data_IF_629679606270
#
_entry.id   IF_629679606270
#
_cell.length_a   1.000
_cell.length_b   1.000
_cell.length_c   1.000
_cell.angle_alpha   90.00
_cell.angle_beta   90.00
_cell.angle_gamma   90.00
#
_symmetry.space_group_name_H-M   'P 1'
#
loop_
_entity.id
_entity.type
_entity.pdbx_description
1 polymer ?
#
# COMPACT_ATOMS: atom_id res chain seq x y z
N UNK A 1 7.57 19.19 0.87
CA UNK A 1 8.06 17.59 1.52
C UNK A 1 8.58 16.42 0.41
N UNK A 2 9.46 15.84 0.43
CA UNK A 2 10.06 14.69 -0.82
C UNK A 2 9.99 14.02 0.38
N UNK A 3 9.72 12.70 -0.41
CA UNK A 3 9.70 11.34 0.36
C UNK A 3 10.20 10.51 -0.58
N UNK A 4 11.55 9.74 -0.48
CA UNK A 4 12.42 9.72 -1.52
C UNK A 4 11.66 7.89 -1.51
N UNK A 5 11.27 7.23 -2.24
CA UNK A 5 11.30 5.74 -2.53
C UNK A 5 12.20 4.94 -3.40
N UNK A 6 13.11 4.62 -2.45
CA UNK A 6 14.21 3.96 -2.92
C UNK A 6 13.84 2.49 -3.86
N UNK A 7 13.14 3.19 -5.20
CA UNK A 7 13.27 1.72 -5.71
C UNK A 7 14.45 0.76 -6.46
N UNK A 8 14.41 -0.14 -5.67
CA UNK A 8 15.52 -1.34 -5.89
C UNK A 8 16.55 -1.57 -7.33
N UNK A 9 16.33 -0.40 -8.37
CA UNK A 9 17.00 -0.31 -9.98
C UNK A 9 17.70 0.97 -9.48
N UNK A 10 17.55 1.89 -8.95
CA UNK A 10 18.43 2.76 -8.92
C UNK A 10 18.79 3.69 -10.24
N UNK A 11 17.49 3.82 -10.72
CA UNK A 11 17.62 4.96 -12.15
C UNK A 11 16.91 6.50 -11.55
N UNK A 12 17.73 7.46 -11.67
CA UNK A 12 17.73 8.86 -11.03
C UNK A 12 16.80 9.87 -11.74
N UNK A 13 15.77 9.39 -12.20
CA UNK A 13 15.06 9.84 -12.86
C UNK A 13 14.34 11.23 -12.14
N UNK A 14 14.11 12.41 -12.47
CA UNK A 14 13.58 13.58 -12.05
C UNK A 14 12.19 13.46 -12.83
N UNK A 15 11.08 12.09 -11.85
CA UNK A 15 9.85 12.62 -12.59
C UNK A 15 9.28 12.42 -10.70
N UNK A 16 8.05 13.06 -11.33
CA UNK A 16 7.03 12.96 -10.24
C UNK A 16 5.46 11.95 -10.35
N UNK A 17 6.37 11.39 -9.53
CA UNK A 17 5.67 9.35 -9.39
C UNK A 17 5.60 9.37 -7.83
N UNK A 18 4.77 10.11 -7.23
CA UNK A 18 4.41 9.89 -5.76
C UNK A 18 3.32 8.81 -5.73
N UNK A 19 2.64 8.77 -6.95
CA UNK A 19 1.41 7.93 -6.27
C UNK A 19 1.38 6.85 -7.09
N UNK A 20 2.00 5.96 -7.52
CA UNK A 20 2.59 4.47 -7.67
C UNK A 20 3.15 3.91 -6.74
N UNK A 21 4.03 4.72 -6.22
CA UNK A 21 4.58 4.15 -4.95
C UNK A 21 3.47 4.04 -4.01
N UNK A 22 2.96 4.91 -3.89
CA UNK A 22 2.07 4.54 -2.52
C UNK A 22 1.30 2.97 -2.97
N UNK A 23 0.36 3.52 -4.13
CA UNK A 23 -0.14 2.17 -4.45
C UNK A 23 0.27 0.78 -3.85
N UNK A 24 1.84 0.56 -4.48
CA UNK A 24 2.36 -0.27 -4.28
C UNK A 24 2.81 -0.50 -2.67
N UNK A 25 3.27 0.24 -1.83
CA UNK A 25 3.84 0.35 -0.78
C UNK A 25 2.45 -0.28 0.21
N UNK A 26 1.47 0.38 0.39
CA UNK A 26 0.27 -0.05 1.00
C UNK A 26 -0.45 -1.30 0.82
N UNK A 27 -0.10 -2.04 -0.25
CA UNK A 27 -0.39 -3.00 -0.75
C UNK A 27 0.46 -4.05 -0.18
N UNK A 28 1.72 -3.69 -0.14
CA UNK A 28 3.13 -4.60 0.24
C UNK A 28 2.78 -4.26 2.06
N UNK A 29 2.75 -3.15 2.18
CA UNK A 29 2.40 -3.55 3.89
C UNK A 29 1.25 -4.26 4.48
N UNK A 30 -0.02 -4.05 3.24
CA UNK A 30 -0.68 -5.32 4.14
C UNK A 30 -0.34 -6.61 3.50
N UNK A 31 0.49 -7.17 2.55
CA UNK A 31 0.79 -8.69 2.73
C UNK A 31 1.86 -8.65 3.73
N UNK A 32 2.93 -7.84 4.14
CA UNK A 32 3.67 -7.94 5.14
C UNK A 32 2.98 -8.10 6.75
N UNK A 33 1.96 -7.65 6.77
CA UNK A 33 1.40 -7.88 8.06
C UNK A 33 0.12 -9.32 7.89
N UNK A 34 0.72 -10.05 6.62
CA UNK A 34 -0.25 -10.98 6.56
C UNK A 34 -1.94 -10.81 6.26
N UNK A 35 -2.07 -9.60 6.04
CA UNK A 35 -3.54 -9.04 5.63
C UNK A 35 -3.74 -9.46 4.45
N UNK A 36 -5.06 -9.11 3.96
CA UNK A 36 -5.46 -9.25 2.99
C UNK A 36 -6.51 -8.12 2.16
N UNK A 37 -6.04 -7.65 0.95
CA UNK A 37 -7.12 -6.27 0.35
C UNK A 37 -8.07 -6.61 0.27
N UNK A 38 -9.13 -6.25 0.74
CA UNK A 38 -10.55 -6.06 0.49
C UNK A 38 -11.33 -5.10 0.05
N UNK A 39 -12.20 -4.91 -1.19
CA UNK A 39 -13.05 -3.88 -1.86
C UNK A 39 -13.99 -3.59 -0.48
N UNK A 40 -14.69 -4.84 0.18
CA UNK A 40 -15.70 -4.34 0.92
C UNK A 40 -15.07 -3.79 2.65
N UNK A 41 -15.72 -3.48 3.23
CA UNK A 41 -15.16 -3.06 4.79
C UNK A 41 -14.76 -4.28 5.44
N UNK A 42 -13.64 -4.23 5.80
CA UNK A 42 -13.30 -5.62 7.29
C UNK A 42 -14.47 -5.71 8.30
N UNK A 43 -14.81 -7.14 7.91
CA UNK A 43 -15.84 -7.98 8.64
C UNK A 43 -15.43 -8.32 9.97
N UNK A 44 -16.31 -8.16 11.20
CA UNK A 44 -15.75 -9.00 11.95
C UNK A 44 -15.21 -10.53 12.06
N UNK A 45 -14.80 -11.22 12.58
CA UNK A 45 -13.11 -10.95 12.75
C UNK A 45 -11.98 -10.17 12.23
N UNK A 46 -12.31 -10.15 11.59
CA UNK A 46 -10.87 -8.78 10.42
C UNK A 46 -11.05 -7.95 10.90
N UNK A 47 -9.63 -7.29 11.28
CA UNK A 47 -9.57 -5.48 11.37
C UNK A 47 -8.73 -4.95 10.65
N UNK A 48 -9.21 -3.58 9.96
CA UNK A 48 -8.60 -3.03 8.84
C UNK A 48 -7.74 -2.25 9.47
N UNK A 49 -6.54 -2.30 9.26
CA UNK A 49 -5.04 -2.09 9.51
C UNK A 49 -4.09 -0.99 8.57
N UNK A 50 -5.01 -0.65 7.38
CA UNK A 50 -4.96 0.15 6.36
C UNK A 50 -5.56 0.30 4.91
N UNK A 51 -4.88 0.77 3.91
CA UNK A 51 -5.53 0.46 2.46
C UNK A 51 -4.89 -0.17 1.84
N UNK A 52 -5.01 -0.50 0.79
CA UNK A 52 -4.75 -1.23 -0.78
C UNK A 52 -4.76 -0.90 -2.15
N UNK A 53 -3.98 -0.69 -2.90
CA UNK A 53 -3.99 -0.16 -4.06
C UNK A 53 -4.01 1.48 -3.62
N UNK A 54 -3.56 2.33 -2.61
CA UNK A 54 -2.74 3.82 -2.62
C UNK A 54 -4.82 4.32 -2.31
N UNK A 55 -5.41 3.44 -1.14
CA UNK A 55 -6.52 3.48 -0.92
C UNK A 55 -7.86 3.39 -2.02
N UNK A 56 -8.03 2.44 -2.63
CA UNK A 56 -8.68 1.98 -3.72
C UNK A 56 -9.17 0.94 -2.64
N UNK A 57 -8.52 0.03 -1.85
CA UNK A 57 -9.40 -1.32 -1.41
C UNK A 57 -8.56 -0.64 0.53
N UNK A 58 -9.69 -1.74 1.17
CA UNK A 58 -8.96 -2.11 2.55
C UNK A 58 -8.25 -2.92 2.64
N UNK A 59 -7.00 -3.13 3.77
CA UNK A 59 -6.37 -4.02 4.27
C UNK A 59 -6.79 -4.55 5.17
N UNK A 60 -7.97 -5.69 5.17
CA UNK A 60 -8.24 -6.44 6.19
C UNK A 60 -7.05 -7.74 7.07
N UNK A 61 -7.03 -7.97 8.23
CA UNK A 61 -6.11 -8.37 9.30
C UNK A 61 -7.12 -9.47 10.03
N UNK A 62 -6.71 -10.50 10.04
CA UNK A 62 -7.42 -11.34 11.71
C UNK A 62 -6.75 -10.80 12.45
#
# INVERSE_FOLDING_TARGET
>A
SRVLCLDKSGILSWVFFAAYSQEAADTIACRQNRGSCSFVPCSAPLVDIGTCRGGKLKCCKW
#
